data_IF_699916092896
#
_entry.id   IF_699916092896
#
_cell.length_a   1.000
_cell.length_b   1.000
_cell.length_c   1.000
_cell.angle_alpha   90.00
_cell.angle_beta   90.00
_cell.angle_gamma   90.00
#
_symmetry.space_group_name_H-M   'P 1'
#
loop_
_entity.id
_entity.type
_entity.pdbx_description
1 polymer ?
#
# COMPACT_ATOMS: atom_id res chain seq x y z
N UNK A 1 -10.07 13.84 -10.44
CA UNK A 1 -9.53 13.88 -9.35
C UNK A 1 -8.29 13.55 -9.41
N UNK A 2 -6.75 14.71 -8.43
CA UNK A 2 -5.56 13.97 -8.45
C UNK A 2 -5.88 13.45 -7.35
N UNK A 3 -4.69 11.91 -7.47
CA UNK A 3 -4.63 11.07 -6.69
C UNK A 3 -3.21 10.70 -6.30
N UNK A 4 -2.89 10.20 -4.98
CA UNK A 4 -1.46 10.13 -4.57
C UNK A 4 -1.19 8.90 -4.29
N UNK A 5 -0.63 7.63 -4.67
CA UNK A 5 -0.70 6.38 -4.54
C UNK A 5 0.70 6.40 -4.42
N UNK A 6 0.72 5.83 -2.47
CA UNK A 6 2.32 5.22 -1.98
C UNK A 6 2.55 4.06 -1.88
N UNK A 7 3.59 3.80 -2.70
CA UNK A 7 3.85 2.14 -2.65
C UNK A 7 5.40 1.79 -2.39
N UNK A 8 5.45 0.96 -1.78
CA UNK A 8 7.12 0.33 -1.11
C UNK A 8 7.15 -0.63 -2.53
N UNK A 9 5.91 -1.02 -3.20
CA UNK A 9 6.27 -2.05 -4.27
C UNK A 9 5.77 -1.79 -5.72
N UNK A 10 6.91 -1.29 -6.44
CA UNK A 10 6.65 -0.61 -7.77
C UNK A 10 8.15 -1.15 -8.59
N UNK A 11 7.73 -1.07 -9.98
CA UNK A 11 8.79 -1.56 -11.07
C UNK A 11 10.01 -0.86 -10.55
N UNK A 12 11.15 -1.98 -10.83
CA UNK A 12 10.96 -2.84 -11.75
C UNK A 12 10.90 -4.39 -10.76
N UNK A 13 10.33 -4.10 -9.64
CA UNK A 13 9.86 -5.46 -8.98
C UNK A 13 9.20 -6.09 -9.90
N UNK A 14 8.63 -7.56 -10.06
CA UNK A 14 8.04 -8.42 -10.63
C UNK A 14 7.05 -8.99 -9.58
N UNK A 15 5.85 -8.67 -8.90
CA UNK A 15 4.50 -9.71 -8.14
C UNK A 15 3.68 -9.25 -7.89
N UNK A 16 2.86 -10.06 -7.60
CA UNK A 16 1.34 -9.68 -7.71
C UNK A 16 0.94 -7.90 -7.05
N UNK A 17 1.28 -7.15 -6.05
CA UNK A 17 1.03 -5.95 -5.58
C UNK A 17 1.09 -5.33 -6.97
N UNK A 18 2.73 -5.31 -7.56
CA UNK A 18 2.63 -4.36 -8.57
C UNK A 18 2.15 -4.31 -9.47
N UNK A 19 1.29 -5.41 -10.24
CA UNK A 19 0.97 -6.32 -11.57
C UNK A 19 -0.39 -5.31 -10.85
N UNK A 20 -1.52 -5.36 -9.75
CA UNK A 20 -1.96 -5.05 -9.57
C UNK A 20 -2.35 -3.07 -9.17
N UNK A 21 -1.44 -2.66 -8.86
CA UNK A 21 -1.17 -1.38 -8.47
C UNK A 21 -0.96 -0.74 -9.95
N UNK A 22 -0.61 -1.68 -10.53
CA UNK A 22 -0.25 -0.87 -12.27
C UNK A 22 -1.11 -1.12 -13.20
N UNK A 23 -2.50 -2.02 -12.65
CA UNK A 23 -3.92 -1.95 -13.15
C UNK A 23 -4.82 -1.31 -12.71
N UNK A 24 -4.80 -0.31 -11.47
CA UNK A 24 -5.40 0.50 -10.75
C UNK A 24 -5.06 1.47 -11.55
N UNK A 25 -3.78 1.50 -11.61
CA UNK A 25 -3.47 3.20 -11.21
C UNK A 25 -4.09 3.52 -13.68
N UNK A 26 -4.06 2.21 -14.48
CA UNK A 26 -4.53 2.32 -15.70
C UNK A 26 -6.09 2.54 -15.97
N UNK A 27 -6.98 2.02 -14.50
CA UNK A 27 -8.26 1.93 -14.58
C UNK A 27 -8.81 3.53 -14.17
N UNK A 28 -7.71 3.94 -13.13
CA UNK A 28 -8.29 5.33 -12.62
C UNK A 28 -8.06 6.36 -13.31
N UNK A 29 -6.54 6.01 -14.50
CA UNK A 29 -6.58 7.09 -15.37
C UNK A 29 -7.72 7.15 -16.82
N UNK A 30 -7.92 5.82 -17.11
CA UNK A 30 -8.92 5.89 -18.24
C UNK A 30 -10.07 6.54 -17.67
N UNK A 31 -10.58 6.55 -16.86
CA UNK A 31 -11.61 7.10 -16.20
C UNK A 31 -11.83 8.24 -15.79
N UNK A 32 -10.34 9.61 -15.97
CA UNK A 32 -9.86 10.51 -16.07
C UNK A 32 -9.49 11.18 -14.83
N UNK A 33 -8.89 10.38 -13.95
CA UNK A 33 -8.42 10.75 -12.80
C UNK A 33 -6.45 11.08 -13.05
N UNK A 34 -6.27 11.68 -12.49
CA UNK A 34 -4.61 11.80 -12.49
C UNK A 34 -4.19 11.47 -10.88
N UNK A 35 -3.05 10.45 -11.60
CA UNK A 35 -2.57 9.83 -10.52
C UNK A 35 -1.08 9.82 -10.28
N UNK A 36 -0.16 9.96 -9.30
CA UNK A 36 0.98 10.52 -9.13
C UNK A 36 1.21 9.11 -7.93
N UNK A 37 2.34 8.47 -8.59
CA UNK A 37 3.28 7.49 -7.60
C UNK A 37 4.27 7.57 -6.90
N UNK A 38 4.09 7.60 -5.96
CA UNK A 38 5.12 7.51 -4.42
C UNK A 38 5.91 6.31 -4.50
N UNK A 39 6.99 6.31 -5.43
CA UNK A 39 7.42 4.78 -5.39
C UNK A 39 9.03 4.72 -4.97
N UNK A 40 9.85 3.57 -4.50
CA UNK A 40 10.92 3.47 -3.81
C UNK A 40 11.92 4.39 -5.10
N UNK A 41 11.81 4.16 -6.30
CA UNK A 41 12.59 4.57 -7.44
C UNK A 41 12.95 6.23 -6.86
N UNK A 42 12.05 6.63 -6.67
CA UNK A 42 11.93 8.48 -6.32
C UNK A 42 13.73 8.59 -5.52
N UNK A 43 13.77 7.64 -3.98
CA UNK A 43 14.68 7.91 -3.25
C UNK A 43 15.88 7.15 -3.01
N UNK A 44 16.78 7.55 -2.03
CA UNK A 44 17.65 6.69 -1.83
C UNK A 44 17.25 5.07 -0.55
N UNK A 45 17.23 4.45 -1.92
CA UNK A 45 17.33 3.03 -1.05
C UNK A 45 18.34 2.27 -0.84
N UNK A 46 17.72 1.06 0.42
CA UNK A 46 18.55 -0.17 0.73
C UNK A 46 17.51 -1.27 0.58
N UNK A 47 18.63 -2.77 -0.08
CA UNK A 47 17.94 -3.47 0.23
C UNK A 47 17.31 -4.18 1.18
N UNK A 48 15.90 -4.59 1.51
CA UNK A 48 15.34 -4.77 2.48
C UNK A 48 15.82 -6.69 2.95
N UNK A 49 16.54 -7.27 4.08
CA UNK A 49 16.75 -8.01 4.41
C UNK A 49 15.74 -9.23 4.31
N UNK A 50 16.94 -10.29 3.91
CA UNK A 50 16.33 -11.45 3.39
C UNK A 50 15.10 -11.38 2.30
N UNK A 51 15.29 -10.48 1.65
CA UNK A 51 14.45 -10.47 0.33
C UNK A 51 14.65 -9.68 -0.54
N UNK A 52 15.29 -10.37 -1.62
CA UNK A 52 16.31 -10.65 -2.98
C UNK A 52 15.06 -9.02 -3.80
N UNK A 53 14.97 -8.32 -4.56
CA UNK A 53 14.87 -7.73 -5.73
C UNK A 53 13.63 -6.47 -4.83
N UNK A 54 13.57 -6.38 -3.65
CA UNK A 54 12.93 -5.21 -2.65
C UNK A 54 13.69 -4.79 -2.49
N UNK A 55 14.10 -3.10 -2.45
CA UNK A 55 14.64 -2.09 -2.21
C UNK A 55 13.34 -1.38 -1.25
N UNK A 56 14.04 -0.82 -0.25
CA UNK A 56 13.38 -0.30 0.64
C UNK A 56 13.74 1.40 1.24
N UNK A 57 13.28 2.66 0.92
CA UNK A 57 13.65 4.16 0.81
C UNK A 57 14.09 4.44 2.39
N UNK A 58 15.25 4.74 2.31
CA UNK A 58 16.09 5.70 3.13
C UNK A 58 15.49 6.63 4.02
N UNK A 59 14.96 6.82 4.94
CA UNK A 59 14.32 7.90 6.07
C UNK A 59 14.01 9.20 4.62
N UNK A 60 12.21 8.68 4.02
CA UNK A 60 11.97 9.23 3.02
C UNK A 60 10.47 10.25 3.65
N UNK A 61 10.22 9.85 4.87
CA UNK A 61 9.50 11.25 5.58
C UNK A 61 9.45 12.64 5.26
N UNK A 62 11.02 13.22 4.73
CA UNK A 62 10.74 14.84 4.73
C UNK A 62 10.31 15.04 3.02
N UNK A 63 10.88 14.21 2.39
CA UNK A 63 11.00 13.84 0.62
C UNK A 63 9.47 13.80 0.64
N UNK A 64 8.72 12.60 1.14
CA UNK A 64 7.56 12.52 1.22
C UNK A 64 6.59 13.43 1.43
N UNK A 65 7.04 14.13 2.29
CA UNK A 65 5.93 15.29 3.17
C UNK A 65 5.98 16.88 2.09
N UNK A 66 7.56 16.70 1.48
CA UNK A 66 7.80 17.63 0.02
C UNK A 66 6.44 17.57 -0.74
N UNK A 67 6.41 16.17 -1.54
CA UNK A 67 5.90 15.59 -2.92
C UNK A 67 4.16 15.80 -2.56
N UNK A 68 3.47 15.39 -1.12
CA UNK A 68 2.53 15.52 -0.70
C UNK A 68 1.44 17.24 -0.91
N UNK A 69 3.01 18.16 -0.15
CA UNK A 69 2.22 19.48 -0.01
C UNK A 69 2.50 19.75 -0.89
N UNK A 70 3.57 19.63 -2.42
CA UNK A 70 3.69 20.12 -3.59
C UNK A 70 1.94 19.60 -4.55
N UNK A 71 1.92 18.12 -4.43
CA UNK A 71 1.01 17.84 -5.32
C UNK A 71 -0.35 18.31 -5.47
N UNK A 72 -0.99 18.64 -3.48
CA UNK A 72 -2.24 19.17 -2.88
C UNK A 72 -2.60 17.65 -3.57
N UNK A 73 -2.94 16.39 -3.45
CA UNK A 73 -4.07 15.19 -4.32
C UNK A 73 -5.22 15.40 -3.46
N UNK A 74 -6.27 15.35 -3.99
CA UNK A 74 -7.69 15.39 -3.78
C UNK A 74 -8.05 14.06 -2.44
N UNK A 75 -7.08 12.87 -2.93
CA UNK A 75 -7.31 11.83 -1.86
C UNK A 75 -5.93 11.10 -1.85
N UNK A 76 -5.33 10.49 -0.89
CA UNK A 76 -4.52 9.78 -0.59
C UNK A 76 -4.88 8.11 -0.42
N UNK A 77 -3.97 6.85 -1.37
CA UNK A 77 -4.21 5.69 -0.51
C UNK A 77 -2.54 5.63 -0.60
N UNK A 78 -2.14 4.71 0.71
CA UNK A 78 -1.43 3.86 1.04
C UNK A 78 -1.52 2.94 0.82
N UNK A 79 -0.69 1.59 -0.28
CA UNK A 79 -0.80 0.56 -0.63
C UNK A 79 0.07 -0.24 -0.10
N UNK A 80 1.12 -0.11 0.82
CA UNK A 80 1.48 -1.27 1.52
C UNK A 80 2.35 -0.46 2.86
N UNK A 81 2.58 -1.52 3.73
CA UNK A 81 3.03 -1.07 5.03
C UNK A 81 4.56 -0.63 4.75
N UNK A 82 5.26 -0.27 4.56
CA UNK A 82 6.53 -0.02 3.89
C UNK A 82 7.19 1.05 5.00
N UNK A 83 8.28 1.67 4.34
CA UNK A 83 8.73 2.71 4.75
C UNK A 83 8.24 4.05 4.31
N UNK A 84 7.65 4.18 2.80
CA UNK A 84 6.57 4.81 2.16
C UNK A 84 4.96 4.60 2.80
N UNK A 85 4.99 3.68 3.16
CA UNK A 85 3.07 3.70 3.54
C UNK A 85 3.27 4.20 4.98
N UNK A 86 4.47 4.47 5.78
CA UNK A 86 4.44 4.36 7.29
C UNK A 86 4.58 6.19 6.99
N UNK A 87 5.64 6.69 5.78
CA UNK A 87 6.11 8.14 5.71
C UNK A 87 4.73 8.83 5.69
N UNK A 88 3.36 8.61 4.28
CA UNK A 88 2.47 8.92 3.72
C UNK A 88 1.31 9.02 5.34
N UNK A 89 1.38 8.01 6.49
CA UNK A 89 0.28 8.08 7.49
C UNK A 89 0.82 8.78 8.45
N UNK A 90 2.14 9.07 8.25
CA UNK A 90 2.44 10.10 9.74
C UNK A 90 2.18 11.67 8.89
N UNK A 91 2.73 11.99 7.95
CA UNK A 91 1.91 13.19 7.11
C UNK A 91 0.45 13.48 7.10
N UNK A 92 -0.15 12.52 6.58
CA UNK A 92 -1.30 12.32 6.83
C UNK A 92 -2.00 12.79 8.35
N UNK A 93 -1.37 12.60 9.09
CA UNK A 93 -2.01 12.72 10.73
C UNK A 93 -1.52 13.77 11.15
N UNK A 94 -0.99 14.00 10.81
CA UNK A 94 -0.08 15.51 10.98
C UNK A 94 -0.57 16.37 10.63
N UNK A 95 -1.10 16.44 9.07
CA UNK A 95 -1.92 17.30 8.40
C UNK A 95 -3.85 17.22 8.60
N UNK A 96 -3.88 16.50 9.50
CA UNK A 96 -5.96 16.11 9.41
C UNK A 96 -6.03 15.43 8.17
N UNK A 97 -5.49 14.83 7.06
CA UNK A 97 -5.41 14.56 5.79
C UNK A 97 -6.49 13.22 6.17
N UNK A 98 -7.18 12.80 5.50
CA UNK A 98 -7.76 11.23 4.81
C UNK A 98 -6.99 10.65 4.20
N UNK A 99 -6.88 9.30 4.50
CA UNK A 99 -6.26 8.30 3.94
C UNK A 99 -7.24 7.13 3.64
N UNK A 100 -6.29 6.36 2.78
CA UNK A 100 -7.08 4.69 2.44
C UNK A 100 -6.08 3.85 2.33
N UNK A 101 -5.90 2.36 2.77
CA UNK A 101 -5.07 1.97 2.69
C UNK A 101 -5.33 0.32 2.28
N UNK A 102 -4.56 -0.27 2.18
CA UNK A 102 -4.90 -1.70 1.20
C UNK A 102 -3.71 -2.83 1.88
N UNK A 103 -4.30 -4.13 1.95
CA UNK A 103 -4.10 -5.43 2.57
C UNK A 103 -3.43 -6.25 1.52
N UNK A 104 -2.69 -5.93 1.20
CA UNK A 104 -2.14 -6.74 -0.51
C UNK A 104 -1.70 -8.15 -0.19
N UNK A 105 -1.19 -8.15 1.08
CA UNK A 105 -0.43 -9.49 1.34
C UNK A 105 0.03 -9.59 2.84
N UNK A 106 0.07 -11.33 3.16
CA UNK A 106 0.21 -11.83 4.69
C UNK A 106 1.85 -11.13 5.00
N UNK A 107 2.35 -10.14 4.72
CA UNK A 107 3.44 -9.94 5.93
C UNK A 107 3.65 -9.72 6.79
N UNK A 108 2.54 -10.47 8.09
CA UNK A 108 2.65 -10.74 9.22
C UNK A 108 3.40 -12.03 9.44
N UNK A 109 2.90 -12.87 8.96
CA UNK A 109 3.80 -14.25 8.41
C UNK A 109 4.99 -14.17 7.94
N UNK A 110 5.26 -13.05 6.57
CA UNK A 110 6.72 -13.26 6.45
C UNK A 110 7.20 -12.63 7.22
N UNK A 111 7.25 -11.60 8.34
CA UNK A 111 7.90 -11.12 8.77
C UNK A 111 7.72 -12.28 10.10
N UNK A 112 7.43 -13.29 10.44
CA UNK A 112 7.06 -14.21 11.24
C UNK A 112 8.30 -15.03 10.62
N UNK A 113 8.26 -15.37 10.32
CA UNK A 113 9.10 -16.18 9.18
C UNK A 113 10.66 -15.72 8.96
N UNK A 114 10.83 -14.70 8.93
CA UNK A 114 12.46 -14.19 8.76
C UNK A 114 12.72 -13.88 9.91
N UNK A 115 11.95 -12.33 10.88
CA UNK A 115 12.61 -12.09 11.59
C UNK A 115 12.15 -13.08 12.95
N UNK A 116 11.87 -14.37 13.23
CA UNK A 116 11.10 -15.08 14.39
C UNK A 116 10.24 -13.92 15.12
N UNK A 117 9.58 -13.00 14.48
CA UNK A 117 8.69 -12.31 15.56
C UNK A 117 7.45 -12.97 15.87
N UNK A 118 7.32 -12.62 16.81
CA UNK A 118 5.88 -13.09 17.40
C UNK A 118 4.28 -12.96 16.33
N UNK A 119 3.69 -13.85 15.76
CA UNK A 119 3.23 -13.68 14.58
C UNK A 119 1.87 -12.62 14.72
N UNK A 120 1.47 -12.56 16.32
CA UNK A 120 0.97 -11.35 17.07
C UNK A 120 0.95 -10.07 17.01
N UNK A 121 2.13 -10.14 17.13
CA UNK A 121 2.77 -8.86 17.11
C UNK A 121 3.12 -7.93 15.65
N UNK A 122 3.55 -9.15 14.99
CA UNK A 122 3.02 -8.52 13.57
C UNK A 122 1.87 -7.65 12.71
N UNK A 123 0.92 -8.37 13.49
CA UNK A 123 -0.48 -8.49 13.10
C UNK A 123 -1.01 -7.29 14.08
N UNK A 124 -0.64 -6.98 15.16
CA UNK A 124 -0.46 -5.64 16.16
C UNK A 124 -0.59 -4.42 15.69
N UNK A 125 1.12 -4.36 14.98
CA UNK A 125 1.62 -3.75 14.29
C UNK A 125 1.06 -2.83 13.30
N UNK A 126 0.75 -3.82 12.06
CA UNK A 126 -0.67 -3.45 10.91
C UNK A 126 -2.16 -3.13 11.43
N UNK A 127 -2.20 -3.88 12.26
CA UNK A 127 -3.74 -3.08 12.99
C UNK A 127 -3.30 -1.51 13.60
N UNK A 128 -2.39 -1.43 14.04
CA UNK A 128 -1.90 -0.17 14.51
C UNK A 128 -1.69 0.81 12.76
N UNK A 129 -0.98 0.06 11.86
CA UNK A 129 -0.49 1.18 10.65
C UNK A 129 -2.29 1.43 10.02
N UNK A 130 -3.40 0.31 9.77
CA UNK A 130 -4.19 0.93 8.98
C UNK A 130 -5.29 1.34 10.09
N UNK A 131 -5.49 1.74 11.57
CA UNK A 131 -6.26 1.96 12.59
C UNK A 131 -6.92 3.09 11.71
N UNK A 132 -6.40 4.38 11.55
CA UNK A 132 -6.93 5.60 11.42
C UNK A 132 -7.16 5.56 9.48
N UNK A 133 -7.07 4.75 9.00
CA UNK A 133 -7.58 4.84 7.53
C UNK A 133 -8.79 4.89 7.83
N UNK A 134 -9.46 5.55 6.72
CA UNK A 134 -10.92 5.68 6.41
C UNK A 134 -11.66 4.24 5.64
N UNK A 135 -10.70 3.68 5.04
CA UNK A 135 -11.04 2.40 4.52
C UNK A 135 -10.02 1.45 4.28
N UNK A 136 -9.63 -0.03 4.38
CA UNK A 136 -8.41 -0.77 4.16
C UNK A 136 -8.94 -1.82 3.48
N UNK A 137 -8.80 -1.33 2.02
CA UNK A 137 -9.03 -2.39 1.05
C UNK A 137 -8.49 -3.85 1.29
N UNK A 138 -9.38 -4.77 1.05
CA UNK A 138 -8.89 -6.45 1.35
C UNK A 138 -9.34 -7.69 -0.02
N UNK A 139 -8.36 -7.85 -0.27
CA UNK A 139 -8.60 -8.19 -1.67
C UNK A 139 -10.03 -9.73 -1.46
N UNK A 140 -9.99 -9.74 -0.87
CA UNK A 140 -11.23 -11.65 -0.54
C UNK A 140 -11.54 -11.47 0.61
N UNK A 141 -12.79 -11.82 0.47
CA UNK A 141 -13.99 -11.98 1.64
C UNK A 141 -12.84 -12.93 2.97
N UNK A 142 -12.12 -13.93 2.57
CA UNK A 142 -11.28 -14.99 3.83
C UNK A 142 -10.36 -14.16 4.51
N UNK A 143 -9.61 -13.26 3.94
CA UNK A 143 -8.92 -12.16 4.55
C UNK A 143 -9.79 -11.24 5.14
N UNK A 144 -10.83 -10.57 5.20
CA UNK A 144 -11.61 -9.59 5.57
C UNK A 144 -11.98 -10.33 6.71
N UNK A 145 -12.54 -11.44 6.65
CA UNK A 145 -12.88 -12.13 7.67
C UNK A 145 -11.93 -12.74 9.12
N UNK A 146 -10.92 -12.84 8.46
CA UNK A 146 -9.44 -13.22 9.35
C UNK A 146 -9.01 -12.04 9.82
N UNK A 147 -9.14 -10.83 9.00
CA UNK A 147 -8.45 -9.32 9.62
C UNK A 147 -9.89 -8.77 10.80
N UNK A 148 -10.66 -9.12 10.28
CA UNK A 148 -11.70 -8.60 11.27
C UNK A 148 -12.22 -9.27 12.75
N UNK A 149 -11.45 -10.83 12.97
CA UNK A 149 -11.26 -11.75 13.43
C UNK A 149 -9.95 -11.06 14.29
N UNK A 150 -9.16 -10.58 13.92
CA UNK A 150 -8.15 -9.65 14.96
C UNK A 150 -8.08 -8.45 15.09
N UNK A 151 -9.59 -8.16 14.63
CA UNK A 151 -9.72 -6.83 15.44
C UNK A 151 -9.03 -5.38 14.44
N UNK A 152 -9.44 -5.66 13.19
CA UNK A 152 -9.03 -4.94 12.20
C UNK A 152 -9.95 -3.92 11.97
N UNK A 153 -10.34 -2.61 11.87
CA UNK A 153 -11.77 -2.21 11.62
C UNK A 153 -11.73 -1.92 10.15
N UNK A 154 -12.83 -0.74 9.83
CA UNK A 154 -13.19 -0.20 8.51
C UNK A 154 -12.80 -1.22 6.98
N UNK A 155 -12.77 -2.37 7.03
CA UNK A 155 -12.68 -3.06 6.04
C UNK A 155 -13.67 -3.24 5.11
N UNK A 156 -13.62 -2.78 3.87
CA UNK A 156 -13.70 -2.67 2.43
C UNK A 156 -13.15 -3.98 1.65
N UNK A 157 -14.07 -4.72 0.86
CA UNK A 157 -13.83 -5.79 0.04
C UNK A 157 -13.94 -5.04 -1.54
N UNK A 158 -12.23 -5.28 -1.92
CA UNK A 158 -11.73 -4.67 -3.39
C UNK A 158 -11.20 -6.01 -3.85
N UNK A 159 -12.13 -6.70 -4.23
CA UNK A 159 -12.00 -7.88 -5.04
C UNK A 159 -11.34 -7.35 -6.56
N UNK A 160 -10.03 -7.98 -7.17
CA UNK A 160 -9.17 -7.78 -8.35
C UNK A 160 -10.44 -7.79 -9.73
N UNK A 161 -10.45 -7.05 -10.22
CA UNK A 161 -11.66 -7.26 -11.14
C UNK A 161 -10.29 -8.49 -12.53
N UNK A 162 -11.08 -8.98 -13.03
CA UNK A 162 -10.03 -9.81 -14.33
C UNK A 162 -10.25 -9.20 -15.14
N UNK A 163 -9.20 -8.40 -15.87
CA UNK A 163 -9.32 -8.38 -17.31
C UNK A 163 -10.46 -8.83 -18.35
N UNK A 164 -11.47 -8.60 -18.12
CA UNK A 164 -12.34 -8.72 -19.34
C UNK A 164 -12.00 -9.19 -20.77
N UNK A 165 -11.08 -8.04 -20.94
CA UNK A 165 -10.35 -7.57 -22.56
C UNK A 165 -9.32 -8.87 -22.80
N UNK A 166 -8.46 -9.48 -21.70
CA UNK A 166 -7.51 -10.31 -21.78
C UNK A 166 -8.11 -11.99 -21.62
N UNK A 167 -9.15 -12.04 -20.94
CA UNK A 167 -9.91 -13.20 -20.54
C UNK A 167 -10.49 -13.49 -22.03
N UNK A 168 -10.43 -12.51 -22.98
CA UNK A 168 -11.86 -13.09 -24.01
C UNK A 168 -10.18 -13.14 -25.65
N UNK A 169 -9.40 -12.99 -25.57
CA UNK A 169 -8.06 -12.81 -26.16
C UNK A 169 -7.69 -13.94 -26.19
N UNK A 170 -7.94 -15.20 -25.58
CA UNK A 170 -7.50 -16.58 -25.44
C UNK A 170 -8.64 -17.63 -26.25
#
# INVERSE_FOLDING_TARGET
>A
MKIALLTDAWLPQVNGVVTTLLELVRELEGVGHEVQVVHPGLFTTRPCPGYAGIDLAVRPGRLVAKMLDDMQPDAIHLATEGPLGWAGRRHCLRRGLAFTTAFHTKFPEILHAALRVPLSWGYALFRHFHRPSSGVMVPTQGVLQMLAQRGFGNLRLWTHGVDTQAAIAN
#
